data_IF_163895719667
#
_entry.id   IF_163895719667
#
_cell.length_a   1.000
_cell.length_b   1.000
_cell.length_c   1.000
_cell.angle_alpha   90.00
_cell.angle_beta   90.00
_cell.angle_gamma   90.00
#
_symmetry.space_group_name_H-M   'P 1'
#
loop_
_entity.id
_entity.type
_entity.pdbx_description
1 polymer ?
#
# COMPACT_ATOMS: atom_id res chain seq x y z
N UNK A 1 36.04 5.42 9.96
CA UNK A 1 34.60 4.47 9.67
C UNK A 1 33.97 5.71 9.52
N UNK A 2 33.55 5.19 8.12
CA UNK A 2 32.23 6.31 8.02
C UNK A 2 30.91 5.37 8.66
N UNK A 3 30.45 7.19 9.44
CA UNK A 3 29.42 6.94 10.35
C UNK A 3 28.55 6.54 9.41
N UNK A 4 27.68 5.92 9.55
CA UNK A 4 26.17 5.06 8.90
C UNK A 4 25.21 6.33 9.29
N UNK A 5 25.40 7.59 8.08
CA UNK A 5 24.02 8.24 8.37
C UNK A 5 23.01 7.79 8.25
N UNK A 6 22.02 8.07 8.94
CA UNK A 6 20.28 7.01 9.56
C UNK A 6 19.85 7.58 7.64
N UNK A 7 19.42 6.82 6.86
CA UNK A 7 19.10 7.24 6.33
C UNK A 7 17.63 7.39 6.44
N UNK A 8 17.10 8.68 6.55
CA UNK A 8 15.62 8.67 6.50
C UNK A 8 14.76 7.97 5.50
N UNK A 9 13.62 7.31 6.35
CA UNK A 9 12.99 6.37 5.86
C UNK A 9 11.84 6.56 5.46
N UNK A 10 11.28 7.05 4.43
CA UNK A 10 9.89 7.48 4.36
C UNK A 10 8.86 6.03 4.20
N UNK A 11 7.65 5.90 5.39
CA UNK A 11 6.49 5.00 5.01
C UNK A 11 5.72 5.44 4.25
N UNK A 12 5.03 5.44 3.44
CA UNK A 12 4.00 5.50 2.51
C UNK A 12 2.55 4.84 3.26
N UNK A 13 1.58 5.99 3.72
CA UNK A 13 0.72 5.18 4.64
C UNK A 13 -1.12 5.49 3.83
N UNK A 14 -0.58 5.24 2.64
CA UNK A 14 -2.36 6.04 2.44
C UNK A 14 -2.96 4.67 1.58
N UNK A 15 -2.44 3.35 1.47
CA UNK A 15 -2.74 2.20 1.65
C UNK A 15 -3.42 1.35 2.64
N UNK A 16 -4.43 2.18 3.13
CA UNK A 16 -4.68 1.91 4.23
C UNK A 16 -6.67 2.24 4.65
N UNK A 17 -7.07 1.03 4.58
CA UNK A 17 -8.28 0.86 4.26
C UNK A 17 -9.65 1.53 5.61
N UNK A 18 -8.93 1.85 7.03
CA UNK A 18 -9.31 2.11 8.03
C UNK A 18 -8.90 3.80 7.74
N UNK A 19 -7.70 4.10 7.34
CA UNK A 19 -7.11 5.54 6.97
C UNK A 19 -7.22 6.79 5.94
N UNK A 20 -8.01 6.06 4.97
CA UNK A 20 -7.95 6.32 3.94
C UNK A 20 -9.48 6.17 3.05
N UNK A 21 -10.42 7.13 3.01
CA UNK A 21 -11.69 6.92 2.36
C UNK A 21 -11.60 6.80 0.78
N UNK A 22 -10.34 7.21 0.12
CA UNK A 22 -10.06 6.55 -1.34
C UNK A 22 -10.09 5.25 -1.34
N UNK A 23 -8.63 4.73 -0.69
CA UNK A 23 -8.09 3.33 -0.59
C UNK A 23 -9.55 2.35 -0.19
N UNK A 24 -10.68 2.84 1.07
CA UNK A 24 -11.35 1.88 1.64
C UNK A 24 -12.52 1.60 0.09
N UNK A 25 -13.11 2.93 -0.59
CA UNK A 25 -14.25 2.83 -1.71
C UNK A 25 -13.24 1.89 -2.82
N UNK A 26 -12.06 1.72 -2.91
CA UNK A 26 -11.41 1.17 -4.00
C UNK A 26 -11.51 -0.83 -3.68
N UNK A 27 -10.67 -1.24 -2.28
CA UNK A 27 -10.95 -2.76 -1.79
C UNK A 27 -12.44 -3.07 -1.59
N UNK A 28 -13.09 -1.57 -1.09
CA UNK A 28 -14.48 -2.43 -0.64
C UNK A 28 -15.38 -2.44 -2.37
N UNK A 29 -15.03 -1.76 -3.08
CA UNK A 29 -15.46 -2.50 -4.58
C UNK A 29 -14.47 -3.35 -5.71
N UNK A 30 -13.72 -3.72 -5.19
CA UNK A 30 -12.97 -5.06 -5.19
C UNK A 30 -12.37 -4.58 -6.90
N UNK A 31 -11.70 -3.16 -6.55
CA UNK A 31 -10.81 -2.15 -7.65
C UNK A 31 -9.68 -2.05 -7.35
N UNK A 32 -9.29 -2.96 -7.93
CA UNK A 32 -7.62 -3.75 -7.24
C UNK A 32 -6.49 -3.12 -8.04
N UNK A 33 -7.22 -2.75 -9.22
CA UNK A 33 -5.84 -1.79 -10.37
C UNK A 33 -5.93 -0.67 -10.25
N UNK A 34 -7.28 -0.15 -9.49
CA UNK A 34 -7.11 1.42 -9.04
C UNK A 34 -6.21 1.89 -7.77
N UNK A 35 -6.30 0.65 -6.80
CA UNK A 35 -6.00 0.45 -5.76
C UNK A 35 -4.38 0.77 -5.78
N UNK A 36 -3.64 -0.63 -6.77
CA UNK A 36 -1.95 -0.58 -6.87
C UNK A 36 -1.99 1.14 -7.37
N UNK A 37 -2.86 1.68 -8.23
CA UNK A 37 -2.13 3.03 -7.91
C UNK A 37 -1.78 4.58 -7.13
N UNK A 38 -2.85 3.93 -6.00
CA UNK A 38 -2.36 4.37 -4.64
C UNK A 38 -1.33 3.78 -4.06
N UNK A 39 -0.64 2.56 -4.49
CA UNK A 39 0.81 2.37 -3.95
C UNK A 39 1.40 2.71 -4.82
N UNK A 40 1.62 2.88 -6.47
CA UNK A 40 2.45 3.40 -7.04
C UNK A 40 2.47 4.72 -6.94
N UNK A 41 1.72 5.34 -7.13
CA UNK A 41 2.03 7.10 -6.26
C UNK A 41 3.10 7.51 -5.23
N UNK A 42 2.80 6.22 -4.23
CA UNK A 42 3.39 6.66 -2.75
C UNK A 42 4.48 6.59 -3.24
N UNK A 43 5.26 5.38 -3.99
CA UNK A 43 6.31 4.62 -4.19
C UNK A 43 7.20 6.19 -5.34
N UNK A 44 6.45 6.76 -6.48
CA UNK A 44 6.75 8.02 -7.01
C UNK A 44 7.28 9.58 -6.10
N UNK A 45 6.34 9.06 -5.33
CA UNK A 45 6.23 10.67 -4.17
C UNK A 45 7.69 10.10 -3.19
N UNK A 46 8.36 9.22 -3.78
CA UNK A 46 9.44 8.79 -2.86
C UNK A 46 9.53 7.72 -1.46
N UNK A 47 8.36 7.07 -1.40
CA UNK A 47 8.34 6.16 0.11
C UNK A 47 9.03 5.03 -0.37
N UNK A 48 9.73 4.46 0.52
CA UNK A 48 10.47 3.41 0.32
C UNK A 48 9.96 2.18 1.06
N UNK A 49 9.20 2.63 1.75
CA UNK A 49 8.33 1.07 2.27
C UNK A 49 6.80 2.03 2.07
N UNK A 50 6.40 0.92 1.77
CA UNK A 50 4.17 1.30 2.04
C UNK A 50 3.80 0.36 2.78
N UNK A 51 3.39 0.73 3.80
CA UNK A 51 2.35 0.29 4.89
C UNK A 51 1.56 0.00 4.56
N UNK A 52 0.43 -1.27 4.50
CA UNK A 52 -0.66 -2.25 3.82
C UNK A 52 -1.85 -2.48 5.55
N UNK A 53 -2.77 -1.77 5.13
CA UNK A 53 -4.07 -2.04 6.04
C UNK A 53 -5.24 -2.37 5.39
N UNK A 54 -5.97 -3.40 5.84
CA UNK A 54 -7.18 -3.78 5.38
C UNK A 54 -8.05 -4.41 5.95
N UNK A 55 -7.61 -3.34 7.13
CA UNK A 55 -9.02 -4.02 8.14
C UNK A 55 -10.07 -3.14 7.79
N UNK A 56 -10.97 -3.88 8.28
CA UNK A 56 -13.08 -3.03 8.45
C UNK A 56 -13.67 -3.73 8.32
N UNK A 57 -15.00 -3.68 9.51
CA UNK A 57 -15.71 -4.46 9.38
C UNK A 57 -16.91 -5.64 8.65
N UNK A 58 -16.69 -5.54 7.69
CA UNK A 58 -17.41 -6.14 6.51
C UNK A 58 -15.88 -6.55 5.40
N UNK A 59 -15.34 -6.51 5.80
CA UNK A 59 -14.20 -6.76 4.50
C UNK A 59 -13.53 -8.24 5.15
N UNK A 60 -13.02 -9.72 4.33
CA UNK A 60 -12.27 -10.63 4.49
C UNK A 60 -11.01 -9.92 4.34
N UNK A 61 -10.31 -9.45 5.77
CA UNK A 61 -9.29 -8.17 5.77
C UNK A 61 -8.09 -9.17 5.32
N UNK A 62 -8.01 -10.68 5.29
CA UNK A 62 -7.08 -11.78 5.24
C UNK A 62 -7.45 -11.81 3.41
N UNK A 63 -8.13 -12.44 2.74
CA UNK A 63 -8.42 -12.45 1.53
C UNK A 63 -8.20 -11.34 0.72
N UNK A 64 -7.85 -9.72 1.72
CA UNK A 64 -8.21 -8.62 0.47
C UNK A 64 -6.39 -8.56 0.77
N UNK A 65 -6.21 -8.41 1.78
CA UNK A 65 -4.83 -8.24 2.12
C UNK A 65 -3.52 -9.04 1.11
N UNK A 66 -4.06 -10.60 1.45
CA UNK A 66 -3.28 -11.42 -0.14
C UNK A 66 -3.27 -10.97 -1.53
N UNK A 67 -4.39 -11.16 -1.69
CA UNK A 67 -5.11 -10.56 -3.34
C UNK A 67 -3.81 -9.01 -3.44
N UNK A 68 -4.22 -8.31 -2.16
CA UNK A 68 -3.51 -6.93 -3.03
C UNK A 68 -1.71 -7.12 -3.39
N UNK A 69 -1.15 -7.81 -1.79
CA UNK A 69 0.14 -8.10 -1.83
C UNK A 69 0.43 -9.07 -2.89
N UNK A 70 -0.15 -9.89 -3.67
CA UNK A 70 0.46 -10.71 -4.71
C UNK A 70 0.59 -10.28 -6.05
N UNK A 71 -0.98 -8.67 -5.86
CA UNK A 71 -0.71 -7.67 -6.94
C UNK A 71 0.39 -6.83 -6.96
N UNK A 72 0.66 -6.49 -5.83
CA UNK A 72 1.76 -5.49 -5.59
C UNK A 72 3.65 -5.87 -6.19
N UNK A 73 3.44 -7.40 -5.98
CA UNK A 73 4.49 -8.22 -5.90
C UNK A 73 4.69 -8.51 -7.44
N UNK A 74 3.94 -8.34 -8.42
CA UNK A 74 3.75 -8.91 -9.55
C UNK A 74 3.66 -7.62 -10.72
N UNK A 75 4.01 -6.54 -9.68
CA UNK A 75 4.41 -4.68 -10.49
C UNK A 75 5.52 -4.38 -10.26
N UNK A 76 6.51 -4.14 -11.01
CA UNK A 76 8.03 -3.96 -10.95
C UNK A 76 8.12 -2.71 -10.69
N UNK A 77 7.33 -1.44 -11.00
CA UNK A 77 6.79 -0.26 -10.17
C UNK A 77 6.98 0.45 -8.44
N UNK A 78 6.78 -1.00 -8.39
CA UNK A 78 6.25 -0.99 -6.45
C UNK A 78 7.04 -1.84 -6.21
N UNK A 79 7.22 -2.87 -6.68
CA UNK A 79 8.01 -4.28 -5.91
C UNK A 79 9.56 -4.17 -5.58
#
# INVERSE_FOLDING_TARGET
MQQAQATFINIGERTNVTGSARFKKLIMGGDYDTALEVARQQVENGAQIIDVNMDEGLLDSKEAMVTFLNLIAAEPDIA
#
